data_IF_986545876641
#
_entry.id   IF_986545876641
#
_cell.length_a   1.000
_cell.length_b   1.000
_cell.length_c   1.000
_cell.angle_alpha   90.00
_cell.angle_beta   90.00
_cell.angle_gamma   90.00
#
_symmetry.space_group_name_H-M   'P 1'
#
loop_
_entity.id
_entity.type
_entity.pdbx_description
1 polymer ?
#
# COMPACT_ATOMS: atom_id res chain seq x y z
N UNK A 1 -8.15 18.83 -16.67
CA UNK A 1 -7.32 20.03 -16.21
C UNK A 1 -7.45 19.48 -14.74
N UNK A 2 -5.93 19.21 -13.93
CA UNK A 2 -5.73 18.69 -12.59
C UNK A 2 -6.40 19.75 -11.51
N UNK A 3 -7.34 19.67 -10.79
CA UNK A 3 -7.51 20.64 -9.73
C UNK A 3 -6.40 20.93 -8.90
N UNK A 4 -5.38 22.12 -9.76
CA UNK A 4 -4.54 22.24 -8.70
C UNK A 4 -4.80 23.44 -7.71
N UNK A 5 -4.24 23.35 -6.53
CA UNK A 5 -3.49 24.07 -5.25
C UNK A 5 -4.54 24.28 -3.98
N UNK A 6 -5.64 23.60 -3.85
CA UNK A 6 -6.55 24.30 -2.86
C UNK A 6 -6.69 22.59 -2.14
N UNK A 7 -6.82 21.93 -3.05
CA UNK A 7 -7.10 20.37 -2.49
C UNK A 7 -6.51 19.55 -1.58
N UNK A 8 -5.07 20.37 -1.92
CA UNK A 8 -3.91 19.42 -1.30
C UNK A 8 -3.86 19.71 0.10
N UNK A 9 -4.02 20.55 0.75
CA UNK A 9 -4.02 20.69 1.93
C UNK A 9 -4.68 21.09 3.21
N UNK A 10 -5.96 20.64 2.25
CA UNK A 10 -7.47 20.24 3.45
C UNK A 10 -7.26 18.88 3.61
N UNK A 11 -7.07 17.69 2.40
CA UNK A 11 -7.11 16.11 2.73
C UNK A 11 -6.15 15.38 3.25
N UNK A 12 -5.25 16.39 2.98
CA UNK A 12 -3.79 15.74 4.32
C UNK A 12 -4.11 15.95 5.72
N UNK A 13 -4.87 17.01 5.97
CA UNK A 13 -5.34 17.29 7.43
C UNK A 13 -6.19 15.84 8.07
N UNK A 14 -7.04 15.61 7.05
CA UNK A 14 -7.92 14.95 7.43
C UNK A 14 -7.93 13.42 8.23
N UNK A 15 -6.73 12.89 7.34
CA UNK A 15 -6.21 11.32 7.57
C UNK A 15 -5.62 11.26 9.26
N UNK A 16 -4.36 12.59 9.28
CA UNK A 16 -3.73 12.58 10.64
C UNK A 16 -4.63 13.05 11.60
N UNK A 17 -5.97 14.27 11.10
CA UNK A 17 -6.80 13.88 12.42
C UNK A 17 -7.81 12.76 12.80
N UNK A 18 -7.86 12.13 12.33
CA UNK A 18 -8.56 10.55 12.38
C UNK A 18 -7.93 9.71 12.83
N UNK A 19 -6.53 9.38 12.47
CA UNK A 19 -5.53 8.97 13.47
C UNK A 19 -5.06 9.07 14.95
N UNK A 20 -5.27 10.62 15.34
CA UNK A 20 -4.83 10.95 16.70
C UNK A 20 -6.41 10.58 17.09
N UNK A 21 -7.37 10.98 16.54
CA UNK A 21 -8.46 10.12 17.10
C UNK A 21 -8.97 8.95 17.54
N UNK A 22 -8.03 8.03 16.70
CA UNK A 22 -8.55 6.87 16.76
C UNK A 22 -7.44 6.37 18.06
N UNK A 23 -5.98 6.75 17.73
CA UNK A 23 -4.86 6.79 19.00
C UNK A 23 -5.51 7.19 20.17
N UNK A 24 -6.66 8.46 20.52
CA UNK A 24 -7.14 8.49 21.93
C UNK A 24 -7.99 7.99 22.32
N UNK A 25 -8.32 6.81 22.03
CA UNK A 25 -8.76 5.89 22.42
C UNK A 25 -8.34 4.92 23.62
N UNK A 26 -6.76 4.98 22.94
CA UNK A 26 -5.51 3.87 24.06
C UNK A 26 -4.92 4.98 24.97
N UNK A 27 -4.89 3.85 25.94
CA UNK A 27 -3.81 4.67 26.92
C UNK A 27 -2.44 4.82 25.91
N UNK A 28 -1.89 5.79 26.58
CA UNK A 28 -0.19 6.10 25.92
C UNK A 28 0.62 4.65 26.21
N UNK A 29 0.66 4.23 27.14
CA UNK A 29 1.42 3.21 27.98
C UNK A 29 1.37 1.76 27.03
N UNK A 30 -0.18 1.35 26.33
CA UNK A 30 -0.74 0.55 25.81
C UNK A 30 0.08 0.72 24.54
N UNK A 31 0.21 1.79 23.75
CA UNK A 31 0.83 1.80 22.70
C UNK A 31 1.97 2.32 22.24
N UNK A 32 2.83 3.00 23.72
CA UNK A 32 4.17 2.37 23.43
C UNK A 32 4.89 1.11 23.54
N UNK A 33 4.42 0.44 24.11
CA UNK A 33 4.36 -1.22 24.64
C UNK A 33 3.67 -1.88 23.28
N UNK A 34 2.58 -2.01 22.36
CA UNK A 34 2.75 -2.61 21.62
C UNK A 34 3.56 -1.99 20.03
N UNK A 35 3.64 -0.69 20.17
CA UNK A 35 4.80 -0.63 19.25
C UNK A 35 6.02 -0.97 19.28
N UNK A 36 6.50 -1.29 20.36
CA UNK A 36 7.65 -1.95 20.87
C UNK A 36 7.96 -3.22 20.13
N UNK A 37 6.67 -3.89 20.83
CA UNK A 37 6.60 -4.81 20.36
C UNK A 37 6.82 -5.58 18.99
N UNK A 38 5.90 -4.88 18.01
CA UNK A 38 5.96 -4.96 16.48
C UNK A 38 7.33 -4.68 15.52
N UNK A 39 8.17 -3.14 16.60
CA UNK A 39 9.42 -2.99 15.93
C UNK A 39 10.01 -4.14 16.48
N UNK A 40 10.12 -4.76 17.75
CA UNK A 40 11.45 -6.22 17.96
C UNK A 40 10.67 -7.25 16.76
N UNK A 41 9.62 -7.47 16.57
CA UNK A 41 9.17 -8.87 15.40
C UNK A 41 9.62 -8.44 14.40
N UNK A 42 9.44 -7.29 14.11
CA UNK A 42 10.18 -7.10 12.83
C UNK A 42 11.56 -7.21 12.67
N UNK A 43 11.78 -6.46 13.57
CA UNK A 43 13.85 -6.77 13.50
C UNK A 43 13.89 -8.53 13.73
N UNK A 44 13.34 -9.68 14.11
CA UNK A 44 13.69 -10.58 14.15
C UNK A 44 12.97 -11.58 12.88
N UNK A 45 12.93 -10.88 12.14
CA UNK A 45 12.09 -11.51 10.78
C UNK A 45 11.34 -12.37 11.47
N UNK A 46 10.70 -12.13 11.94
CA UNK A 46 9.42 -13.47 12.53
C UNK A 46 7.95 -13.36 11.77
N UNK A 47 8.09 -12.47 10.91
CA UNK A 47 6.49 -12.06 10.25
C UNK A 47 6.35 -12.90 9.32
N UNK A 48 7.57 -13.41 8.50
CA UNK A 48 6.96 -14.07 7.24
C UNK A 48 5.88 -15.10 7.14
N UNK A 49 4.71 -14.64 6.73
CA UNK A 49 3.31 -15.71 7.18
C UNK A 49 2.56 -16.12 8.22
N UNK A 50 3.22 -14.94 9.37
CA UNK A 50 2.86 -15.03 10.42
C UNK A 50 1.58 -13.84 10.78
N UNK A 51 0.49 -14.16 11.37
CA UNK A 51 -0.16 -12.55 11.99
C UNK A 51 0.72 -12.07 13.26
N UNK A 52 1.17 -10.91 12.90
CA UNK A 52 1.68 -10.19 14.46
C UNK A 52 0.77 -9.59 14.64
N UNK A 53 -0.29 -9.07 14.45
CA UNK A 53 -1.29 -7.63 14.83
C UNK A 53 -2.76 -8.28 15.31
N UNK A 54 -3.51 -8.81 16.29
CA UNK A 54 -4.00 -9.89 16.77
C UNK A 54 -5.15 -8.46 17.48
N UNK A 55 -4.57 -7.78 18.05
CA UNK A 55 -5.52 -6.58 18.82
C UNK A 55 -5.11 -5.33 17.99
N UNK A 56 -6.62 -4.51 18.25
CA UNK A 56 -6.78 -3.21 17.79
C UNK A 56 -5.90 -2.05 18.13
N UNK A 57 -5.40 -2.48 19.99
CA UNK A 57 -4.53 -1.52 20.33
C UNK A 57 -3.04 -1.55 19.62
N UNK A 58 -3.19 -2.52 18.93
CA UNK A 58 -1.30 -3.16 17.75
C UNK A 58 -1.62 -2.68 16.63
N UNK A 59 -2.63 -2.25 16.11
CA UNK A 59 -3.21 -1.86 14.45
C UNK A 59 -2.85 -0.13 14.85
N UNK A 60 -4.10 0.38 15.97
CA UNK A 60 -3.24 1.73 15.99
C UNK A 60 -2.20 2.07 16.58
N UNK A 61 -1.16 1.47 16.78
CA UNK A 61 0.14 1.60 17.55
C UNK A 61 0.92 1.35 16.10
N UNK A 62 0.53 0.65 15.46
CA UNK A 62 1.50 0.47 14.20
C UNK A 62 0.85 1.39 12.70
N UNK A 63 -0.36 2.01 12.79
CA UNK A 63 -0.77 3.03 12.15
C UNK A 63 -0.40 4.48 12.51
N UNK A 64 -0.09 4.75 14.18
CA UNK A 64 0.64 5.88 14.61
C UNK A 64 2.33 5.97 14.45
N UNK A 65 2.86 4.80 13.80
CA UNK A 65 4.34 5.06 13.50
C UNK A 65 4.72 4.41 11.82
N UNK A 66 3.71 4.09 11.26
CA UNK A 66 4.10 3.83 9.99
C UNK A 66 3.24 4.20 8.67
N UNK A 67 1.60 4.40 9.18
CA UNK A 67 1.31 5.21 8.41
C UNK A 67 1.94 6.40 7.45
N UNK A 68 2.09 7.03 8.49
CA UNK A 68 2.88 8.82 7.84
C UNK A 68 3.75 8.70 6.98
N UNK A 69 4.65 7.60 6.95
CA UNK A 69 5.75 7.58 5.88
C UNK A 69 4.76 6.66 5.08
N UNK A 70 4.20 5.98 5.19
CA UNK A 70 3.57 4.91 3.97
C UNK A 70 2.18 5.82 2.96
N UNK A 71 1.88 6.84 3.45
CA UNK A 71 1.14 7.41 2.66
C UNK A 71 1.76 8.54 1.97
N UNK A 72 2.90 9.17 2.68
CA UNK A 72 3.79 9.87 1.56
C UNK A 72 4.59 9.23 0.48
N UNK A 73 4.90 8.21 0.78
CA UNK A 73 5.56 7.16 -0.13
C UNK A 73 4.88 7.22 -1.24
N UNK A 74 3.14 6.37 -0.59
CA UNK A 74 2.26 6.09 -1.83
C UNK A 74 1.80 7.35 -2.77
N UNK A 75 1.75 8.16 -1.80
CA UNK A 75 1.44 9.42 -2.66
C UNK A 75 2.35 9.80 -3.69
N UNK A 76 3.90 9.58 -3.72
CA UNK A 76 4.67 10.41 -4.44
C UNK A 76 4.42 9.06 -5.52
N UNK A 77 4.63 7.90 -5.45
CA UNK A 77 4.47 6.80 -6.32
C UNK A 77 3.33 6.88 -7.06
N UNK A 78 2.29 7.45 -6.32
CA UNK A 78 0.67 7.14 -7.33
C UNK A 78 0.85 8.66 -8.41
N UNK A 79 1.24 9.74 -8.07
CA UNK A 79 1.32 10.85 -8.31
C UNK A 79 2.39 10.62 -9.40
N UNK A 80 3.47 10.32 -9.84
CA UNK A 80 4.17 9.85 -10.67
C UNK A 80 3.72 8.58 -11.64
N UNK A 81 2.79 7.55 -11.18
CA UNK A 81 2.53 6.68 -12.36
C UNK A 81 1.45 7.50 -12.84
N UNK A 82 0.86 8.34 -12.23
CA UNK A 82 -0.79 9.06 -12.85
C UNK A 82 -0.39 10.27 -14.00
N UNK A 83 0.72 11.02 -13.71
CA UNK A 83 1.38 11.68 -14.49
C UNK A 83 2.13 11.20 -15.72
N UNK A 84 2.60 10.00 -15.39
CA UNK A 84 3.33 9.20 -16.55
C UNK A 84 2.51 8.93 -17.43
N UNK A 85 1.27 8.04 -16.98
CA UNK A 85 -0.21 7.50 -18.00
C UNK A 85 -0.99 8.07 -18.16
N UNK A 86 -1.17 9.27 -17.79
CA UNK A 86 -2.54 10.17 -18.33
C UNK A 86 -3.76 9.57 -17.62
N UNK A 87 -3.65 8.82 -16.71
CA UNK A 87 -5.18 7.83 -16.40
C UNK A 87 -5.39 8.42 -15.36
N UNK A 88 -6.63 8.45 -14.86
CA UNK A 88 -7.44 9.03 -13.89
C UNK A 88 -8.73 7.77 -13.68
N UNK A 89 -8.39 7.08 -12.82
CA UNK A 89 -8.90 6.23 -11.98
C UNK A 89 -10.02 6.21 -10.85
N UNK A 90 -11.09 5.71 -11.32
CA UNK A 90 -12.50 6.28 -10.06
C UNK A 90 -12.58 5.19 -9.25
N UNK A 91 -12.29 3.96 -9.98
CA UNK A 91 -12.41 2.51 -8.45
C UNK A 91 -11.01 1.72 -8.66
N UNK A 92 -10.64 1.43 -6.79
CA UNK A 92 -9.64 1.20 -6.41
C UNK A 92 -9.96 -0.05 -5.88
N UNK A 93 -9.07 -1.10 -6.28
CA UNK A 93 -8.66 -2.52 -4.96
C UNK A 93 -7.11 -1.93 -4.38
N UNK A 94 -7.34 -2.29 -3.07
CA UNK A 94 -6.00 -1.94 -2.20
C UNK A 94 -5.66 -3.16 -1.22
N UNK A 95 -4.55 -3.50 -2.13
CA UNK A 95 -4.22 -5.57 -1.68
C UNK A 95 -3.39 -5.25 -0.32
N UNK A 96 -3.87 -5.91 0.58
CA UNK A 96 -2.85 -6.01 1.84
C UNK A 96 -2.92 -4.46 2.50
N UNK A 97 -4.28 -4.13 2.46
CA UNK A 97 -4.55 -2.17 2.50
C UNK A 97 -4.16 -2.20 4.35
N UNK A 98 -3.97 -2.85 5.01
CA UNK A 98 -3.31 -2.96 6.23
C UNK A 98 -4.39 -1.61 7.14
N UNK A 99 -4.25 -0.48 7.40
CA UNK A 99 -4.66 0.32 7.92
C UNK A 99 -5.55 1.29 7.28
N UNK A 100 -5.18 1.14 5.87
CA UNK A 100 -5.41 2.02 4.60
C UNK A 100 -4.92 2.86 3.90
N UNK A 101 -3.68 3.03 4.02
CA UNK A 101 -2.71 4.12 3.81
C UNK A 101 -2.88 4.60 2.86
N UNK A 102 -2.20 2.64 1.54
CA UNK A 102 -2.54 3.25 0.11
C UNK A 102 -3.43 3.78 -0.31
N UNK A 103 -4.94 3.71 -0.22
CA UNK A 103 -6.16 4.14 0.01
C UNK A 103 -6.42 5.72 0.33
N UNK A 104 -5.77 6.18 1.20
CA UNK A 104 -6.47 7.48 1.70
C UNK A 104 -5.12 8.99 0.37
N UNK A 105 -3.98 7.42 0.29
CA UNK A 105 -2.85 8.28 -0.50
C UNK A 105 -3.27 8.70 -2.53
N UNK A 106 -4.36 7.69 -2.76
CA UNK A 106 -5.30 7.73 -3.55
C UNK A 106 -6.42 8.25 -3.60
N UNK A 107 -6.78 8.75 -2.59
CA UNK A 107 -7.81 9.21 -2.27
C UNK A 107 -7.68 11.17 -2.27
N UNK A 108 -6.41 10.81 -2.05
CA UNK A 108 -5.63 12.30 -2.26
C UNK A 108 -5.43 13.19 -3.40
N UNK A 109 -5.14 12.10 -4.77
CA UNK A 109 -4.95 12.42 -5.89
C UNK A 109 -5.98 12.35 -6.85
N UNK A 110 -7.00 11.46 -6.22
CA UNK A 110 -7.87 10.97 -7.13
C UNK A 110 -9.42 11.51 -6.78
N UNK A 111 -10.10 11.38 -8.06
CA UNK A 111 -11.72 11.47 -7.27
C UNK A 111 -12.12 9.93 -7.35
N UNK A 112 -12.00 9.05 -6.42
CA UNK A 112 -12.16 8.12 -6.05
C UNK A 112 -13.93 7.90 -6.19
N UNK A 113 -14.55 7.13 -7.08
CA UNK A 113 -16.30 6.85 -6.73
C UNK A 113 -15.67 5.10 -5.32
N UNK A 114 -15.14 4.63 -5.45
CA UNK A 114 -15.24 3.48 -4.31
C UNK A 114 -14.08 3.18 -4.51
N UNK A 115 -13.19 2.92 -3.23
CA UNK A 115 -12.17 1.71 -3.13
C UNK A 115 -12.64 0.30 -2.24
N UNK A 116 -12.11 -0.41 -2.70
CA UNK A 116 -12.20 -1.99 -2.10
C UNK A 116 -10.91 -2.15 -1.28
N UNK A 117 -10.54 -2.36 -0.20
CA UNK A 117 -9.61 -2.95 0.79
C UNK A 117 -9.45 -4.30 1.38
N UNK A 118 -8.74 -4.85 0.76
CA UNK A 118 -8.40 -6.58 1.16
C UNK A 118 -7.53 -6.34 1.77
N UNK A 119 -7.33 -6.92 3.15
CA UNK A 119 -6.86 -7.46 4.54
C UNK A 119 -6.87 -8.59 4.81
N UNK A 120 -6.03 -9.54 5.35
CA UNK A 120 -6.30 -10.29 5.95
C UNK A 120 -6.83 -10.06 7.51
N UNK A 121 -5.76 -9.37 8.39
CA UNK A 121 -6.26 -8.87 10.19
C UNK A 121 -6.90 -8.63 10.14
N UNK A 122 -8.00 -8.80 11.08
CA UNK A 122 -9.11 -8.07 11.50
C UNK A 122 -8.94 -7.06 12.39
N UNK A 123 -7.60 -7.17 12.83
CA UNK A 123 -7.49 -6.24 13.92
C UNK A 123 -7.36 -4.57 12.98
N UNK A 124 -6.38 -4.36 12.05
CA UNK A 124 -6.37 -3.89 10.70
C UNK A 124 -7.10 -3.22 10.00
N UNK A 125 -8.32 -4.10 9.49
CA UNK A 125 -9.61 -3.91 9.04
C UNK A 125 -10.39 -3.28 10.04
N UNK A 126 -10.54 -3.45 11.26
CA UNK A 126 -11.59 -2.59 12.21
C UNK A 126 -10.44 -0.91 12.10
N UNK A 127 -9.54 -1.04 12.55
CA UNK A 127 -8.91 0.41 12.44
C UNK A 127 -8.80 0.95 11.52
N UNK A 128 -8.30 0.50 10.29
CA UNK A 128 -8.77 1.06 8.78
C UNK A 128 -10.24 1.53 8.75
N UNK A 129 -10.80 0.57 9.03
CA UNK A 129 -12.20 1.33 8.72
C UNK A 129 -12.77 2.50 9.47
N UNK A 130 -12.33 2.52 11.19
CA UNK A 130 -12.74 3.62 12.08
C UNK A 130 -11.63 4.73 11.26
N UNK A 131 -10.62 4.64 10.86
CA UNK A 131 -9.65 5.66 10.23
C UNK A 131 -10.83 6.70 9.45
N UNK A 132 -11.27 5.56 8.23
CA UNK A 132 -11.79 6.21 6.59
C UNK A 132 -13.38 6.53 7.49
N UNK A 133 -13.68 6.28 8.49
CA UNK A 133 -15.11 6.75 9.16
C UNK A 133 -14.90 8.24 9.65
N UNK A 134 -13.49 8.25 10.23
CA UNK A 134 -13.22 9.46 10.69
C UNK A 134 -13.00 10.70 10.09
N UNK A 135 -12.19 10.39 8.93
CA UNK A 135 -11.46 10.91 7.94
C UNK A 135 -12.83 11.49 6.61
N UNK A 136 -13.76 10.93 6.76
CA UNK A 136 -14.34 11.07 5.58
C UNK A 136 -13.29 10.75 4.30
N UNK A 137 -14.38 10.98 3.48
CA UNK A 137 -13.58 10.65 1.72
C UNK A 137 -14.46 9.61 1.08
N UNK A 138 -12.92 9.05 0.34
CA UNK A 138 -13.47 7.95 -0.52
C UNK A 138 -14.50 6.83 0.18
N UNK A 139 -15.49 6.47 -0.12
CA UNK A 139 -16.44 5.08 0.37
C UNK A 139 -15.89 3.92 -0.03
N UNK A 140 -15.05 3.50 1.43
CA UNK A 140 -14.35 2.10 1.48
C UNK A 140 -14.97 0.93 2.08
N UNK A 141 -15.06 -0.46 0.78
CA UNK A 141 -15.45 -1.36 1.38
C UNK A 141 -14.40 -2.53 1.74
N UNK A 142 -14.54 -2.81 3.42
CA UNK A 142 -13.44 -4.14 3.75
C UNK A 142 -13.87 -5.05 3.81
N UNK A 143 -12.85 -5.82 3.20
CA UNK A 143 -13.09 -7.64 3.03
C UNK A 143 -11.59 -8.09 3.51
N UNK A 144 -12.33 -9.20 4.21
CA UNK A 144 -10.82 -10.75 4.54
C UNK A 144 -10.83 -11.29 3.40
N UNK A 145 -9.38 -10.88 3.03
CA UNK A 145 -8.53 -11.58 2.07
C UNK A 145 -7.23 -12.04 1.96
N UNK A 146 -7.45 -13.23 2.54
CA UNK A 146 -5.96 -14.05 1.91
C UNK A 146 -5.22 -13.86 0.06
N UNK A 147 -4.38 -13.04 0.33
CA UNK A 147 -3.93 -13.09 -0.97
C UNK A 147 -3.29 -14.04 -1.88
N UNK A 148 -2.83 -15.25 -0.94
CA UNK A 148 -2.14 -16.59 -1.38
C UNK A 148 -3.22 -17.59 -1.69
N UNK A 149 -4.90 -16.99 -1.16
CA UNK A 149 -5.28 -18.22 -2.01
C UNK A 149 -5.65 -18.02 -3.18
N UNK A 150 -6.64 -18.76 -3.99
CA UNK A 150 -6.77 -19.27 -4.99
C UNK A 150 -7.94 -18.41 -6.01
N UNK A 151 -8.77 -18.19 -5.41
CA UNK A 151 -10.08 -17.36 -5.88
C UNK A 151 -9.32 -16.11 -5.74
N UNK A 152 -10.25 -15.52 -7.41
CA UNK A 152 -10.25 -14.27 -8.10
C UNK A 152 -9.97 -13.41 -7.10
N UNK A 153 -9.45 -12.19 -7.25
CA UNK A 153 -9.75 -10.52 -6.70
C UNK A 153 -11.17 -10.01 -7.92
N UNK A 154 -11.42 -8.95 -6.64
CA UNK A 154 -12.61 -8.21 -7.32
C UNK A 154 -11.86 -7.06 -8.62
N UNK A 155 -12.39 -6.51 -9.61
CA UNK A 155 -11.61 -5.97 -10.29
C UNK A 155 -11.53 -4.60 -10.14
N UNK A 156 -10.80 -3.55 -10.37
CA UNK A 156 -10.77 -2.31 -10.04
C UNK A 156 -10.14 -1.53 -11.33
N UNK A 157 -10.27 -0.25 -11.76
CA UNK A 157 -9.56 0.24 -12.11
C UNK A 157 -8.24 0.70 -12.32
N UNK A 158 -7.72 1.14 -10.87
CA UNK A 158 -6.64 0.79 -10.20
C UNK A 158 -6.59 -0.29 -9.04
N UNK A 159 -5.48 -1.33 -9.31
CA UNK A 159 -4.65 -2.08 -8.31
C UNK A 159 -3.53 -1.68 -7.59
N UNK A 160 -3.57 -1.57 -5.96
CA UNK A 160 -2.18 -0.99 -5.40
C UNK A 160 -1.70 -2.26 -4.09
N UNK A 161 -1.07 -2.18 -4.20
CA UNK A 161 0.10 -3.08 -3.27
C UNK A 161 0.94 -2.44 -2.74
N UNK A 162 1.36 -1.98 -1.47
CA UNK A 162 2.60 -1.57 -0.25
C UNK A 162 2.79 -2.26 0.73
N UNK A 163 3.92 -2.85 0.69
CA UNK A 163 5.18 -3.54 1.44
C UNK A 163 4.39 -4.26 1.76
N UNK A 164 3.78 -5.24 1.23
CA UNK A 164 3.20 -6.14 1.37
C UNK A 164 3.66 -7.35 0.58
N UNK A 165 4.21 -7.64 -0.58
CA UNK A 165 4.73 -8.65 -1.40
C UNK A 165 6.22 -8.98 -0.94
N UNK A 166 6.66 -8.20 0.20
CA UNK A 166 8.35 -8.64 0.88
C UNK A 166 7.95 -9.16 2.04
N UNK A 167 6.77 -9.89 2.63
CA UNK A 167 6.48 -9.74 3.80
C UNK A 167 5.66 -11.35 3.35
N UNK A 168 5.13 -11.98 2.07
CA UNK A 168 5.13 -13.09 1.28
C UNK A 168 6.59 -14.22 1.17
N UNK A 169 5.66 -15.48 1.48
CA UNK A 169 7.03 -16.01 1.13
C UNK A 169 7.24 -16.22 -0.29
N UNK A 170 8.78 -16.26 -0.57
CA UNK A 170 9.72 -16.10 -1.97
C UNK A 170 8.18 -16.98 -2.91
N UNK A 171 8.22 -18.02 -2.69
CA UNK A 171 7.42 -19.03 -4.08
C UNK A 171 5.72 -18.20 -4.55
N UNK A 172 5.24 -17.62 -3.53
CA UNK A 172 4.29 -16.85 -3.78
C UNK A 172 4.18 -15.20 -4.49
N UNK A 173 5.32 -14.53 -4.54
CA UNK A 173 5.40 -13.18 -4.76
C UNK A 173 4.87 -12.98 -6.06
N UNK A 174 5.80 -13.82 -7.00
CA UNK A 174 5.04 -13.58 -8.22
C UNK A 174 3.85 -14.32 -8.88
N UNK A 175 3.13 -15.38 -8.25
CA UNK A 175 1.56 -15.79 -8.20
C UNK A 175 0.65 -14.58 -7.52
N UNK A 176 1.12 -13.77 -6.52
CA UNK A 176 0.19 -13.07 -6.13
C UNK A 176 0.33 -11.40 -6.92
N UNK A 177 1.42 -11.53 -7.64
CA UNK A 177 1.68 -10.12 -8.32
C UNK A 177 1.11 -10.23 -9.41
N UNK A 178 1.18 -11.73 -10.05
CA UNK A 178 0.05 -11.78 -11.57
C UNK A 178 -1.73 -11.70 -11.01
N UNK A 179 -1.72 -12.29 -9.91
CA UNK A 179 -2.99 -12.17 -9.23
C UNK A 179 -4.03 -10.30 -9.24
N UNK A 180 -3.08 -9.85 -8.96
CA UNK A 180 -2.88 -8.44 -8.93
C UNK A 180 -2.94 -7.70 -10.03
N UNK A 181 -2.37 -8.11 -10.90
CA UNK A 181 -2.15 -7.89 -12.45
C UNK A 181 -3.84 -8.08 -13.10
N UNK A 182 -3.81 -8.91 -13.15
CA UNK A 182 -5.56 -9.59 -13.42
C UNK A 182 -6.53 -9.16 -12.85
N UNK A 183 -6.39 -8.52 -11.87
CA UNK A 183 -7.58 -7.57 -11.21
C UNK A 183 -7.37 -5.88 -11.41
N UNK A 184 -6.14 -5.96 -11.53
CA UNK A 184 -6.41 -4.72 -12.19
C UNK A 184 -6.85 -4.31 -13.80
N UNK A 185 -7.80 -2.82 -14.04
CA UNK A 185 -8.61 -2.92 -15.51
C UNK A 185 -7.40 -1.51 -16.10
N UNK A 186 -6.80 -0.93 -15.36
CA UNK A 186 -6.01 0.16 -16.41
C UNK A 186 -4.57 0.28 -15.55
N UNK A 187 -4.72 0.24 -14.50
CA UNK A 187 -3.07 0.51 -13.54
C UNK A 187 -2.56 -0.46 -12.25
N UNK A 188 -1.42 -0.80 -12.27
CA UNK A 188 -1.36 -1.74 -11.25
C UNK A 188 0.16 -0.66 -10.56
N UNK A 189 0.02 -0.57 -9.41
CA UNK A 189 0.69 0.15 -8.73
C UNK A 189 1.60 -0.36 -7.60
N UNK A 190 2.98 -0.79 -7.52
CA UNK A 190 3.43 -1.74 -6.45
C UNK A 190 4.31 -0.80 -6.03
N UNK A 191 4.19 -0.99 -4.56
CA UNK A 191 5.50 -0.42 -3.57
C UNK A 191 6.06 -1.12 -2.56
N UNK A 192 7.55 -1.26 -2.43
CA UNK A 192 8.03 -2.11 -1.64
C UNK A 192 9.40 -1.24 -1.00
N UNK A 193 9.56 -1.43 0.19
CA UNK A 193 10.79 -0.53 0.97
C UNK A 193 11.88 -0.43 0.31
N UNK A 194 12.92 0.26 -0.14
CA UNK A 194 13.42 1.30 -0.92
C UNK A 194 15.03 0.18 -0.09
N UNK A 195 15.08 -0.70 0.24
CA UNK A 195 16.05 -1.71 0.78
C UNK A 195 16.62 -2.52 -0.74
N UNK A 196 17.90 -2.90 -0.87
CA UNK A 196 18.48 -4.46 -1.66
C UNK A 196 17.18 -5.46 -1.74
N UNK A 197 16.60 -5.80 -0.70
CA UNK A 197 15.78 -7.00 -1.01
C UNK A 197 14.03 -6.59 -1.53
N UNK A 198 14.10 -5.00 -1.21
CA UNK A 198 12.29 -4.78 -1.94
C UNK A 198 12.81 -4.37 -3.22
N UNK A 199 14.11 -3.99 -3.62
CA UNK A 199 14.19 -3.55 -5.09
C UNK A 199 14.30 -4.72 -5.86
N UNK A 200 15.05 -6.39 -5.69
CA UNK A 200 15.04 -7.25 -5.73
C UNK A 200 13.81 -8.23 -6.29
N UNK A 201 12.84 -7.68 -5.19
CA UNK A 201 11.30 -8.07 -5.25
C UNK A 201 10.36 -7.70 -6.41
N UNK A 202 10.77 -6.31 -6.39
CA UNK A 202 10.01 -5.21 -7.59
C UNK A 202 10.53 -5.58 -9.02
N UNK A 203 12.11 -5.91 -9.25
CA UNK A 203 12.81 -6.37 -9.98
C UNK A 203 12.06 -7.50 -10.74
N UNK A 204 11.98 -8.49 -9.56
CA UNK A 204 11.67 -10.51 -10.10
C UNK A 204 10.04 -9.78 -10.73
N UNK A 205 9.23 -9.60 -9.90
CA UNK A 205 7.64 -8.78 -10.14
C UNK A 205 7.11 -8.14 -11.67
N UNK A 206 8.76 -7.28 -12.01
CA UNK A 206 8.44 -6.13 -13.16
C UNK A 206 8.94 -7.17 -14.21
N UNK A 207 9.73 -8.06 -14.13
CA UNK A 207 10.28 -8.77 -15.40
C UNK A 207 9.21 -9.87 -15.69
N UNK A 208 8.67 -10.60 -14.61
CA UNK A 208 7.68 -11.36 -14.44
C UNK A 208 6.56 -11.11 -15.46
N UNK A 209 5.73 -9.69 -15.37
CA UNK A 209 4.57 -9.06 -15.36
C UNK A 209 4.78 -8.42 -17.00
N UNK A 210 5.98 -8.03 -17.25
CA UNK A 210 6.55 -7.67 -18.38
C UNK A 210 6.88 -8.58 -19.62
N UNK A 211 6.45 -9.84 -18.92
CA UNK A 211 7.17 -11.17 -20.05
C UNK A 211 5.33 -11.43 -20.23
N UNK A 212 4.85 -11.12 -19.23
CA UNK A 212 2.95 -11.14 -19.39
C UNK A 212 2.29 -9.95 -20.37
N UNK A 213 2.96 -9.19 -20.58
CA UNK A 213 2.92 -8.11 -21.55
C UNK A 213 2.18 -6.62 -20.86
N UNK A 214 2.53 -6.64 -19.53
CA UNK A 214 2.87 -5.42 -19.25
C UNK A 214 3.52 -4.44 -19.27
N UNK A 215 3.15 -2.95 -19.53
CA UNK A 215 4.09 -2.00 -19.98
C UNK A 215 4.47 -1.39 -18.75
N UNK A 216 5.92 -0.84 -18.19
CA UNK A 216 6.06 -0.09 -17.06
C UNK A 216 5.83 1.53 -17.38
N UNK A 217 4.75 2.31 -16.53
CA UNK A 217 4.55 3.83 -17.13
C UNK A 217 5.62 4.45 -16.23
N UNK A 218 5.91 3.88 -14.92
CA UNK A 218 7.04 4.66 -14.16
C UNK A 218 7.40 3.62 -12.94
N UNK A 219 8.95 3.87 -12.50
CA UNK A 219 9.78 5.24 -13.08
C UNK A 219 10.78 4.88 -13.95
N UNK A 220 10.47 4.22 -14.90
CA UNK A 220 11.42 4.00 -16.05
C UNK A 220 10.40 3.03 -17.14
N UNK A 221 9.76 4.45 -17.71
CA UNK A 221 9.18 3.81 -18.80
C UNK A 221 9.81 3.33 -20.07
N UNK A 222 10.15 2.15 -20.13
CA UNK A 222 10.51 1.48 -21.57
C UNK A 222 10.17 -0.27 -21.45
N UNK A 223 9.99 -0.44 -22.62
CA UNK A 223 9.55 -1.90 -23.32
C UNK A 223 10.73 -2.96 -22.69
N UNK A 224 11.82 -2.39 -22.09
CA UNK A 224 13.24 -2.52 -21.81
C UNK A 224 12.75 -3.77 -20.87
N UNK A 225 12.88 -4.88 -21.12
CA UNK A 225 13.20 -6.18 -20.45
C UNK A 225 14.05 -5.76 -19.26
N UNK A 226 15.34 -5.23 -19.43
CA UNK A 226 16.54 -5.06 -18.47
C UNK A 226 16.14 -3.90 -17.58
N UNK A 227 16.60 -4.02 -16.63
CA UNK A 227 16.67 -2.63 -15.42
C UNK A 227 18.70 -2.57 -15.53
N UNK A 228 18.63 -1.48 -15.73
CA UNK A 228 20.30 -1.02 -15.82
C UNK A 228 21.10 -1.24 -15.00
N UNK A 229 20.12 -1.44 -13.77
CA UNK A 229 21.17 -2.00 -12.52
C UNK A 229 21.75 -3.27 -12.49
N UNK A 230 23.01 -3.26 -12.18
CA UNK A 230 23.91 -4.47 -12.08
C UNK A 230 24.46 -4.79 -10.35
N UNK A 231 25.27 -5.77 -10.76
CA UNK A 231 25.91 -6.31 -9.19
C UNK A 231 25.05 -5.66 -8.05
N UNK A 232 25.65 -5.33 -7.02
CA UNK A 232 25.21 -4.75 -5.66
C UNK A 232 24.35 -3.39 -5.58
N UNK A 233 24.09 -2.71 -6.86
CA UNK A 233 23.49 -1.30 -7.08
C UNK A 233 22.00 -2.05 -7.00
N UNK A 234 21.16 -0.95 -6.34
CA UNK A 234 19.87 -0.96 -6.43
C UNK A 234 19.34 0.33 -6.82
N UNK A 235 18.24 0.72 -7.08
CA UNK A 235 17.32 2.14 -7.43
C UNK A 235 16.45 1.91 -5.77
N UNK A 236 16.36 3.50 -5.63
CA UNK A 236 15.10 3.58 -4.61
C UNK A 236 14.87 5.14 -4.42
N UNK A 237 13.88 5.35 -4.15
CA UNK A 237 13.12 7.01 -4.43
C UNK A 237 13.06 7.34 -2.46
N UNK A 238 13.68 8.41 -2.20
CA UNK A 238 12.99 8.62 -0.48
C UNK A 238 11.94 9.94 -0.93
N UNK A 239 10.98 9.88 0.46
CA UNK A 239 10.32 11.16 0.57
C UNK A 239 10.37 12.07 1.68
N UNK A 240 9.75 12.98 1.74
CA UNK A 240 9.85 13.44 3.54
C UNK A 240 8.93 13.45 3.83
N UNK A 241 8.94 13.33 4.87
CA UNK A 241 7.42 12.85 6.07
C UNK A 241 7.70 14.05 7.16
#
# INVERSE_FOLDING_TARGET
GLKADKATEDNMTDWQNALEAVAAEYTRGTLERDARAISEAYRLKTGEGKRLLTRESEAAAYALSRMPATVEAARAALAEALEASGLAPRTMLDCGAGTGAVTFAADSLLALERATCLEREAAMRAVGQRLMAEAGGVQAQWAACDLTAREPLPRAQLACEGYMLGELEAAMRLPVAEKLWNACEQMLVLIEPGTPQGFANLRAVRAHLVALGAYVAAPCPAGSETCPMTGENWCHFAVRV
#
